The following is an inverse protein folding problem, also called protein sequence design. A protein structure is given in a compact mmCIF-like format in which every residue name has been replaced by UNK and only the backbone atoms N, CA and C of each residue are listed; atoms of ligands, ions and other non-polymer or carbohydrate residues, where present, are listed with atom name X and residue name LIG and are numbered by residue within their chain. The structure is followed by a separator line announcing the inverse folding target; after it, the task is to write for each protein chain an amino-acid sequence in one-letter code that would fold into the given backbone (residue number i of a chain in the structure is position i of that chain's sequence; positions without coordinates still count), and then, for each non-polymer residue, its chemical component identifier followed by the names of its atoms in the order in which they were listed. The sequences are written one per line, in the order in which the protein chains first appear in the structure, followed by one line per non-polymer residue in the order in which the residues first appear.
data_IF_567574738995
#
_entry.id   IF_567574738995
#
_cell.length_a   1.000
_cell.length_b   1.000
_cell.length_c   1.000
_cell.angle_alpha   90.00
_cell.angle_beta   90.00
_cell.angle_gamma   90.00
#
_symmetry.space_group_name_H-M   'P 1'
#
loop_
_entity.id
_entity.type
_entity.pdbx_description
1 polymer ?
#
# COMPACT_ATOMS: atom_id res chain seq x y z
N UNK A 1 7.59 -4.84 8.55
CA UNK A 1 8.35 -4.62 7.46
C UNK A 1 9.09 -5.40 6.84
N UNK A 2 9.10 -4.94 5.69
CA UNK A 2 9.74 -5.89 4.26
C UNK A 2 10.99 -5.37 3.93
N UNK A 3 11.64 -6.64 3.56
CA UNK A 3 13.02 -5.80 3.10
C UNK A 3 13.47 -6.64 1.90
N UNK A 4 13.90 -5.77 1.13
CA UNK A 4 13.96 -6.57 -0.81
C UNK A 4 15.41 -6.12 -0.86
N UNK A 5 16.09 -6.99 -1.45
CA UNK A 5 17.27 -6.77 -2.30
C UNK A 5 16.90 -7.09 -3.38
N UNK A 6 17.56 -6.17 -4.24
CA UNK A 6 17.27 -5.96 -6.02
C UNK A 6 16.08 -6.37 -6.49
N UNK A 7 15.08 -5.81 -5.50
CA UNK A 7 13.16 -6.10 -6.02
C UNK A 7 13.00 -7.64 -5.41
N UNK A 8 14.07 -8.30 -4.72
CA UNK A 8 13.36 -9.45 -4.41
C UNK A 8 13.35 -9.71 -3.18
N UNK A 9 12.51 -11.00 -2.41
CA UNK A 9 12.33 -10.63 -0.82
C UNK A 9 13.44 -10.89 -0.19
N UNK A 10 14.24 -10.23 0.46
CA UNK A 10 15.37 -10.89 1.06
C UNK A 10 15.20 -11.01 2.64
N UNK A 11 14.34 -10.58 4.14
CA UNK A 11 13.57 -10.81 4.80
C UNK A 11 12.70 -9.89 4.96
N UNK A 12 11.75 -10.56 6.33
CA UNK A 12 10.64 -9.90 6.89
C UNK A 12 11.15 -9.40 7.91
N UNK A 13 10.44 -8.77 8.98
CA UNK A 13 11.04 -8.54 10.41
C UNK A 13 9.48 -8.00 10.94
N UNK A 14 9.10 -7.83 12.31
CA UNK A 14 8.13 -6.63 13.07
C UNK A 14 8.94 -5.11 13.59
N UNK A 15 8.34 -4.32 13.50
CA UNK A 15 8.96 -2.85 13.82
C UNK A 15 8.74 -3.12 15.38
N UNK A 16 9.65 -2.79 16.39
CA UNK A 16 9.21 -2.38 18.22
C UNK A 16 8.15 -1.56 17.94
N UNK A 17 7.94 -1.63 19.32
CA UNK A 17 6.73 -0.70 20.01
C UNK A 17 6.87 1.36 19.74
N UNK A 18 8.46 1.52 19.25
CA UNK A 18 8.89 2.77 19.32
C UNK A 18 8.40 2.89 17.22
N UNK A 19 8.29 1.93 16.66
CA UNK A 19 8.46 1.64 15.23
C UNK A 19 9.67 1.56 14.51
N UNK A 20 10.51 1.22 15.53
CA UNK A 20 12.17 1.14 14.93
C UNK A 20 12.12 -0.50 14.49
N UNK A 21 13.14 -0.78 13.54
CA UNK A 21 13.13 -1.80 13.02
C UNK A 21 14.97 -1.79 12.82
N UNK A 22 15.54 -3.24 12.52
CA UNK A 22 16.78 -3.40 12.25
C UNK A 22 16.80 -4.68 11.60
N UNK A 23 17.42 -4.92 10.65
CA UNK A 23 17.97 -6.11 10.10
C UNK A 23 18.71 -6.29 10.00
N UNK A 24 19.86 -7.50 9.50
CA UNK A 24 20.77 -7.98 9.33
C UNK A 24 20.69 -8.74 8.15
N UNK A 25 21.55 -8.18 6.81
CA UNK A 25 22.06 -9.52 5.74
C UNK A 25 23.37 -10.09 5.87
N UNK A 26 23.20 -11.33 6.11
CA UNK A 26 24.52 -11.91 5.76
C UNK A 26 25.04 -12.65 4.73
N UNK A 27 25.93 -13.28 4.44
CA UNK A 27 26.06 -13.76 3.67
C UNK A 27 26.11 -13.25 1.90
N UNK A 28 26.55 -11.89 1.96
CA UNK A 28 25.97 -11.45 0.56
C UNK A 28 27.54 -11.04 0.01
N UNK A 29 27.90 -11.37 -1.55
CA UNK A 29 29.11 -11.51 -2.22
C UNK A 29 28.97 -9.82 -2.08
N UNK A 30 30.80 -9.46 -1.79
CA UNK A 30 30.78 -8.49 -2.66
C UNK A 30 30.71 -7.68 -3.58
N UNK A 31 29.56 -6.45 -3.47
CA UNK A 31 29.38 -5.79 -4.51
C UNK A 31 28.40 -4.81 -4.37
N UNK A 32 27.80 -4.12 -5.45
CA UNK A 32 26.60 -3.45 -5.29
C UNK A 32 25.51 -4.19 -5.18
N UNK A 33 24.40 -3.30 -4.19
CA UNK A 33 22.93 -4.14 -4.32
C UNK A 33 22.25 -2.61 -4.10
N UNK A 34 21.11 -2.93 -4.57
CA UNK A 34 19.55 -2.14 -4.30
C UNK A 34 19.10 -2.47 -2.93
N UNK A 35 19.03 -2.08 -2.29
CA UNK A 35 17.79 -2.60 -0.88
C UNK A 35 16.58 -1.46 -0.63
N UNK A 36 15.63 -1.97 -0.90
CA UNK A 36 14.39 -1.72 -1.09
C UNK A 36 13.81 -1.64 0.35
N UNK A 37 13.02 -0.91 1.51
CA UNK A 37 12.30 -1.16 2.91
C UNK A 37 10.90 -0.54 2.76
N UNK A 38 9.70 -1.24 3.01
CA UNK A 38 8.48 -0.93 3.12
C UNK A 38 8.06 -1.64 4.55
N UNK A 39 6.99 -0.68 4.72
CA UNK A 39 6.24 -1.00 6.12
C UNK A 39 4.81 -1.31 5.25
N UNK A 40 4.10 -2.19 6.49
CA UNK A 40 2.54 -2.82 6.14
C UNK A 40 1.95 -2.68 7.58
N UNK A 41 0.86 -1.84 7.61
CA UNK A 41 0.18 -1.29 9.02
C UNK A 41 -0.91 -2.99 8.91
N UNK A 42 -1.42 -3.10 10.61
CA UNK A 42 -2.08 -3.80 11.12
C UNK A 42 -3.80 -4.04 9.72
N UNK A 43 -4.22 -2.90 8.83
CA UNK A 43 -4.97 -3.09 8.07
C UNK A 43 -4.71 -3.48 7.03
N UNK A 44 -3.27 -4.42 6.43
CA UNK A 44 -2.44 -4.41 5.30
C UNK A 44 -2.49 -3.29 4.48
N UNK A 45 -2.17 -1.70 4.69
CA UNK A 45 -2.24 -0.77 3.79
C UNK A 45 -0.13 -0.54 4.68
N UNK A 46 -0.28 -0.41 2.89
CA UNK A 46 1.47 -0.36 2.68
C UNK A 46 2.54 1.16 2.60
N UNK A 47 3.26 1.77 3.28
CA UNK A 47 4.11 2.33 2.96
C UNK A 47 4.30 2.71 1.43
N UNK A 48 4.77 3.57 1.04
CA UNK A 48 5.94 3.93 -0.36
C UNK A 48 7.31 2.77 0.09
N UNK A 49 7.50 2.87 -0.88
CA UNK A 49 8.74 1.87 -1.16
C UNK A 49 10.19 2.63 -1.03
N UNK A 50 10.86 2.64 0.16
CA UNK A 50 12.08 3.33 -0.10
C UNK A 50 13.30 2.59 -0.03
N UNK A 51 13.85 3.03 -1.68
CA UNK A 51 14.98 2.33 -1.68
C UNK A 51 16.18 3.02 -1.95
N UNK A 52 17.58 2.37 -1.42
CA UNK A 52 18.58 2.96 -1.15
C UNK A 52 19.63 1.76 -2.07
N UNK A 53 21.03 2.27 -2.80
CA UNK A 53 22.13 1.80 -3.19
C UNK A 53 23.51 1.20 -2.06
N UNK A 54 23.74 0.21 -2.10
CA UNK A 54 24.43 0.04 -0.45
C UNK A 54 25.77 -1.23 -1.42
N UNK A 55 26.88 -0.66 -1.16
CA UNK A 55 27.84 -1.23 -1.06
C UNK A 55 28.73 -2.27 -0.03
N UNK A 56 28.23 -3.50 -0.25
CA UNK A 56 28.71 -4.56 0.53
C UNK A 56 30.46 -5.36 0.58
N UNK A 57 30.81 -5.30 1.06
CA UNK A 57 32.36 -5.67 1.13
C UNK A 57 32.04 -7.25 1.60
N UNK A 58 33.35 -7.54 0.98
CA UNK A 58 33.60 -8.90 1.70
C UNK A 58 33.51 -9.34 3.35
N UNK A 59 32.82 -10.57 3.79
CA UNK A 59 32.42 -10.89 5.12
C UNK A 59 31.89 -9.97 5.96
N UNK A 60 31.54 -8.78 5.27
CA UNK A 60 30.82 -7.85 5.69
C UNK A 60 29.04 -7.96 6.33
N UNK A 61 29.13 -7.69 7.68
CA UNK A 61 27.54 -7.60 8.10
C UNK A 61 27.04 -6.24 7.83
N UNK A 62 25.66 -6.48 6.69
CA UNK A 62 25.16 -5.31 6.15
C UNK A 62 24.11 -4.78 7.40
N UNK A 63 24.11 -3.86 8.51
CA UNK A 63 23.06 -3.60 9.14
C UNK A 63 21.96 -2.59 8.51
N UNK A 64 20.67 -3.16 8.73
CA UNK A 64 19.51 -2.30 7.80
C UNK A 64 18.95 -1.21 8.75
N UNK A 65 18.49 0.13 9.05
CA UNK A 65 17.90 0.86 10.11
C UNK A 65 17.71 2.25 9.91
N UNK A 66 17.53 3.09 10.73
CA UNK A 66 17.11 4.32 10.98
C UNK A 66 16.31 4.94 9.72
N UNK A 67 15.44 4.49 9.00
CA UNK A 67 14.86 4.33 7.91
C UNK A 67 13.73 4.98 8.49
N UNK A 68 13.13 6.49 7.87
CA UNK A 68 11.54 7.04 8.40
C UNK A 68 10.87 6.82 7.02
N UNK A 69 10.02 5.66 7.50
CA UNK A 69 9.34 5.59 5.96
C UNK A 69 7.96 6.50 6.29
N UNK A 70 7.74 6.69 5.13
CA UNK A 70 6.07 7.53 5.22
C UNK A 70 5.29 6.57 5.81
N UNK A 71 4.11 7.23 6.00
CA UNK A 71 3.04 6.72 7.13
C UNK A 71 2.00 5.70 5.58
N UNK A 72 1.73 4.90 6.40
CA UNK A 72 0.40 4.31 5.64
C UNK A 72 -0.73 4.93 5.70
N UNK A 73 -1.58 5.23 4.92
CA UNK A 73 -2.75 5.49 4.24
C UNK A 73 -3.64 5.03 3.80
N UNK A 74 -5.63 5.01 4.05
CA UNK A 74 -5.99 4.84 3.45
C UNK A 74 -7.57 5.71 3.74
N UNK A 75 -8.56 5.05 2.94
CA UNK A 75 -9.80 5.95 3.23
C UNK A 75 -10.84 4.78 3.33
N UNK A 76 -11.57 5.30 4.07
CA UNK A 76 -12.92 4.40 4.36
C UNK A 76 -14.00 4.08 3.56
N UNK A 77 -14.28 4.79 2.58
CA UNK A 77 -15.39 5.23 1.28
C UNK A 77 -14.27 5.36 0.36
N UNK A 78 -14.49 4.61 -0.74
CA UNK A 78 -14.45 4.99 -2.49
C UNK A 78 -14.70 6.18 -3.05
N UNK A 79 -16.11 6.67 -2.29
CA UNK A 79 -17.16 7.20 -2.76
C UNK A 79 -17.78 7.58 -1.34
N UNK A 80 -17.94 9.17 -1.36
CA UNK A 80 -18.49 9.87 -0.22
C UNK A 80 -19.43 10.59 -0.49
N UNK A 81 -20.90 10.86 0.47
CA UNK A 81 -21.76 11.29 -0.40
C UNK A 81 -21.18 13.08 0.08
N UNK A 82 -21.61 13.85 -0.45
CA UNK A 82 -21.21 15.59 -0.56
C UNK A 82 -22.31 15.31 0.91
N UNK A 83 -20.89 16.46 1.41
CA UNK A 83 -21.68 16.76 2.83
C UNK A 83 -21.16 15.50 4.21
N UNK A 84 -21.27 14.78 3.85
CA UNK A 84 -20.82 13.62 4.57
C UNK A 84 -18.92 13.35 4.78
N UNK A 85 -18.97 12.96 6.09
CA UNK A 85 -17.50 12.64 6.39
C UNK A 85 -16.68 11.35 5.58
N UNK A 86 -15.69 11.93 5.07
CA UNK A 86 -14.88 10.39 4.71
C UNK A 86 -13.90 10.01 6.14
N UNK A 87 -13.57 8.90 6.00
CA UNK A 87 -12.07 8.75 7.08
C UNK A 87 -10.80 8.87 6.17
N UNK A 88 -9.79 9.59 6.81
CA UNK A 88 -8.46 9.31 6.35
C UNK A 88 -7.74 8.93 7.40
N UNK A 89 -6.98 7.39 7.29
CA UNK A 89 -6.28 6.96 8.49
C UNK A 89 -5.23 5.88 7.75
N UNK A 90 -4.29 6.12 9.01
CA UNK A 90 -3.15 5.21 8.36
C UNK A 90 -2.31 4.54 10.04
N UNK A 91 -0.99 3.93 9.72
CA UNK A 91 -0.11 4.11 10.48
C UNK A 91 1.25 4.80 10.19
N UNK A 92 1.73 5.47 11.24
CA UNK A 92 3.20 6.04 11.30
C UNK A 92 4.09 5.51 12.59
N UNK A 93 4.74 6.43 13.42
CA UNK A 93 5.52 6.03 14.51
C UNK A 93 4.60 6.62 15.65
N UNK A 94 4.66 6.20 16.60
CA UNK A 94 3.92 6.41 17.84
C UNK A 94 4.48 8.16 18.42
N UNK A 95 3.12 8.92 18.58
CA UNK A 95 3.31 10.32 18.94
C UNK A 95 4.14 10.94 18.18
N UNK A 96 3.83 10.98 16.47
CA UNK A 96 4.64 11.81 15.52
C UNK A 96 3.47 12.67 14.83
N UNK A 97 3.52 13.65 14.48
CA UNK A 97 2.40 14.85 13.39
C UNK A 97 2.36 14.46 12.15
N UNK A 98 1.15 13.69 11.73
CA UNK A 98 1.38 13.31 10.58
C UNK A 98 0.21 14.72 9.88
N UNK A 99 0.98 14.95 8.64
CA UNK A 99 0.30 15.84 7.38
C UNK A 99 -0.63 15.27 6.17
N UNK A 100 -1.43 15.41 6.01
CA UNK A 100 -2.61 14.86 5.50
C UNK A 100 -2.96 15.71 4.20
N UNK A 101 -2.68 16.16 3.70
CA UNK A 101 -2.75 16.54 1.97
C UNK A 101 -3.90 16.36 1.05
N UNK A 102 -5.03 16.68 0.75
CA UNK A 102 -6.26 16.67 0.19
C UNK A 102 -5.98 17.39 -1.46
N UNK A 103 -5.71 16.53 -2.24
CA UNK A 103 -5.64 17.26 -3.57
C UNK A 103 -7.25 17.33 -4.20
N UNK A 104 -7.73 18.29 -4.64
CA UNK A 104 -9.05 19.05 -4.73
C UNK A 104 -8.36 20.48 -5.70
N UNK A 105 -9.64 21.00 -6.57
CA UNK A 105 -9.60 22.20 -6.78
C UNK A 105 -9.06 23.42 -6.30
N UNK A 106 -8.95 23.14 -4.94
CA UNK A 106 -8.53 23.97 -3.92
C UNK A 106 -7.66 22.79 -3.12
N UNK A 107 -6.29 22.54 -2.52
CA UNK A 107 -5.81 21.77 -1.89
C UNK A 107 -6.12 22.09 -0.61
N UNK A 108 -6.15 21.16 0.28
CA UNK A 108 -6.63 21.09 1.57
C UNK A 108 -5.42 20.93 2.84
N UNK A 109 -4.98 21.09 3.49
CA UNK A 109 -3.91 20.69 4.46
C UNK A 109 -4.79 20.33 5.84
N UNK A 110 -4.28 19.05 6.48
CA UNK A 110 -5.32 18.70 7.86
C UNK A 110 -3.89 18.19 8.69
N UNK A 111 -3.77 18.47 10.01
CA UNK A 111 -2.70 17.18 10.62
C UNK A 111 -3.65 16.43 11.52
N UNK A 112 -3.20 15.48 12.10
CA UNK A 112 -3.52 13.98 13.20
C UNK A 112 -2.28 13.75 13.71
N UNK A 113 -2.11 13.71 15.09
CA UNK A 113 -1.06 13.31 15.83
C UNK A 113 -1.23 11.61 15.64
N UNK A 114 -0.55 11.01 16.33
CA UNK A 114 -0.72 9.43 16.05
C UNK A 114 -1.00 8.87 17.74
N UNK A 115 -1.16 8.24 17.65
CA UNK A 115 -1.43 7.51 19.16
C UNK A 115 -0.34 6.83 19.77
N UNK A 116 -0.26 5.66 20.55
CA UNK A 116 0.36 5.26 21.29
C UNK A 116 0.73 3.73 20.41
N UNK A 117 -0.25 3.74 19.51
CA UNK A 117 -0.20 2.24 18.30
C UNK A 117 0.76 2.67 17.05
N UNK A 118 0.41 4.22 16.83
CA UNK A 118 1.13 4.78 16.15
C UNK A 118 -0.18 4.83 14.52
N UNK A 119 -1.21 4.53 15.56
CA UNK A 119 -2.40 4.98 14.34
C UNK A 119 -3.06 6.43 14.19
N UNK A 120 -3.50 6.70 13.52
CA UNK A 120 -3.73 8.13 13.26
C UNK A 120 -5.22 7.66 12.67
N UNK A 121 -6.29 9.12 12.52
CA UNK A 121 -7.50 9.09 12.04
C UNK A 121 -7.56 10.37 11.65
N UNK A 122 -8.49 11.07 10.81
CA UNK A 122 -8.75 12.17 10.17
C UNK A 122 -10.11 12.08 9.08
N UNK A 123 -11.37 12.71 9.85
CA UNK A 123 -12.39 12.73 9.68
C UNK A 123 -12.40 14.45 8.79
N UNK A 124 -12.66 13.92 7.74
CA UNK A 124 -12.60 15.10 6.42
C UNK A 124 -13.72 15.42 6.41
N UNK A 125 -14.49 17.09 6.23
CA UNK A 125 -15.92 17.03 6.04
C UNK A 125 -15.51 17.82 4.38
N UNK A 126 -16.83 17.03 3.79
CA UNK A 126 -16.50 17.04 2.48
C UNK A 126 -17.55 18.34 1.66
N UNK A 127 -18.05 18.97 2.46
CA UNK A 127 -18.56 20.18 2.27
C UNK A 127 -17.66 21.30 1.66
N UNK A 128 -16.43 21.06 1.95
CA UNK A 128 -16.00 22.28 1.11
C UNK A 128 -15.55 21.97 -0.42
N UNK A 129 -15.60 21.07 -0.84
CA UNK A 129 -15.28 19.56 -1.85
C UNK A 129 -16.21 19.56 -3.47
N UNK A 130 -15.52 20.13 -4.12
CA UNK A 130 -16.70 19.87 -5.21
C UNK A 130 -17.04 18.92 -5.73
N UNK A 131 -18.01 18.21 -6.67
CA UNK A 131 -18.64 16.61 -6.57
C UNK A 131 -17.23 16.32 -7.63
N UNK A 132 -16.68 15.28 -7.76
CA UNK A 132 -15.64 14.29 -8.62
C UNK A 132 -14.85 13.90 -8.06
N UNK A 133 -13.53 13.51 -8.74
CA UNK A 133 -12.25 12.88 -8.32
C UNK A 133 -11.43 13.83 -7.51
N UNK A 134 -11.15 13.13 -6.38
CA UNK A 134 -10.32 13.85 -5.43
C UNK A 134 -9.01 12.69 -4.86
N UNK A 135 -7.91 12.74 -4.59
CA UNK A 135 -6.82 12.62 -3.73
C UNK A 135 -6.21 13.00 -2.36
N UNK A 136 -6.22 11.72 -1.54
CA UNK A 136 -5.37 12.01 -0.58
C UNK A 136 -4.04 11.64 -0.37
N UNK A 137 -2.80 11.94 0.33
CA UNK A 137 -1.21 11.43 0.99
C UNK A 137 -1.14 12.00 1.92
N UNK A 138 -0.57 10.99 2.36
CA UNK A 138 0.08 11.86 3.61
C UNK A 138 1.96 11.92 4.47
N UNK A 139 2.69 12.69 5.21
CA UNK A 139 3.20 12.56 5.46
C UNK A 139 3.80 12.76 6.85
N UNK A 140 4.74 12.00 7.16
CA UNK A 140 5.14 11.95 9.17
C UNK A 140 5.96 13.05 9.87
N UNK A 141 6.15 13.69 10.72
CA UNK A 141 7.17 14.84 11.18
C UNK A 141 7.20 14.27 12.58
N UNK A 142 8.52 13.55 13.51
CA UNK A 142 8.83 13.02 14.55
C UNK A 142 10.44 14.41 14.94
N UNK A 143 10.58 14.50 15.99
CA UNK A 143 11.76 15.19 16.66
C UNK A 143 12.75 15.60 15.32
N UNK A 144 12.01 16.70 14.40
CA UNK A 144 12.71 17.19 13.27
C UNK A 144 13.16 16.40 12.24
N UNK A 145 12.76 15.15 12.08
CA UNK A 145 12.60 14.30 10.85
C UNK A 145 11.67 13.96 10.34
N UNK A 146 11.22 14.18 8.86
CA UNK A 146 10.26 14.29 8.53
C UNK A 146 10.47 13.21 7.19
N UNK A 147 9.02 12.01 7.15
CA UNK A 147 8.94 11.35 6.32
C UNK A 147 8.90 11.85 4.63
N UNK A 148 8.92 10.75 3.87
CA UNK A 148 8.39 11.26 2.25
C UNK A 148 6.68 11.25 2.88
N UNK A 149 6.59 11.94 0.96
CA UNK A 149 5.00 11.24 1.27
C UNK A 149 4.58 10.24 1.11
N UNK A 150 3.56 9.46 1.93
CA UNK A 150 3.15 7.86 1.77
C UNK A 150 2.50 7.73 0.04
N UNK A 151 1.75 6.50 -0.57
CA UNK A 151 0.78 6.23 -1.34
C UNK A 151 -0.11 7.52 -1.73
N UNK A 152 -0.54 7.53 -2.83
CA UNK A 152 -1.59 8.54 -2.77
C UNK A 152 -3.09 7.73 -3.06
N UNK A 153 -4.27 7.85 -2.55
CA UNK A 153 -5.58 7.07 -2.21
C UNK A 153 -6.25 7.99 -2.86
N UNK A 154 -7.09 7.46 -3.72
CA UNK A 154 -8.26 8.43 -4.54
C UNK A 154 -9.61 8.47 -3.70
N UNK A 155 -10.55 8.85 -3.95
CA UNK A 155 -11.77 8.99 -3.15
C UNK A 155 -12.91 9.46 -4.50
N UNK A 156 -14.12 9.60 -4.27
CA UNK A 156 -14.89 10.39 -4.99
C UNK A 156 -15.50 11.28 -4.40
N UNK A 157 -16.12 11.93 -4.63
CA UNK A 157 -17.49 13.75 -3.77
C UNK A 157 -18.62 13.30 -4.55
N UNK A 158 -19.44 12.37 -4.22
CA UNK A 158 -20.73 12.48 -5.16
C UNK A 158 -22.13 12.16 -4.10
N UNK A 159 -22.98 11.61 -4.42
CA UNK A 159 -24.34 11.38 -4.07
C UNK A 159 -24.73 10.01 -2.86
N UNK A 160 -23.56 9.19 -3.10
CA UNK A 160 -23.49 7.60 -2.02
C UNK A 160 -22.66 7.82 -1.36
N UNK A 161 -22.51 6.85 -0.41
CA UNK A 161 -21.51 6.30 0.35
C UNK A 161 -21.75 5.09 -0.15
N UNK A 162 -20.30 4.76 -0.86
CA UNK A 162 -19.92 3.46 -1.35
C UNK A 162 -18.37 2.71 -0.40
N UNK A 163 -18.59 2.23 0.51
CA UNK A 163 -17.46 1.83 1.51
C UNK A 163 -16.02 1.15 0.61
N UNK A 164 -15.03 1.50 1.10
CA UNK A 164 -13.78 1.46 0.11
C UNK A 164 -13.60 -0.14 0.72
N UNK A 165 -13.61 -0.89 -0.54
CA UNK A 165 -13.53 -1.99 -0.47
C UNK A 165 -11.98 -2.44 -0.34
N UNK A 166 -11.12 -2.75 0.60
CA UNK A 166 -10.15 -3.52 0.75
C UNK A 166 -9.95 -4.70 0.11
N UNK A 167 -8.53 -4.69 -0.78
CA UNK A 167 -8.55 -5.78 -1.50
C UNK A 167 -8.67 -6.80 -0.53
N UNK A 168 -9.16 -7.67 0.08
CA UNK A 168 -8.98 -8.79 0.98
C UNK A 168 -9.44 -9.69 -0.06
N UNK A 169 -9.85 -9.82 -1.00
CA UNK A 169 -9.35 -10.89 -2.32
C UNK A 169 -8.32 -10.62 -2.99
N UNK A 170 -7.64 -11.26 -1.84
CA UNK A 170 -5.81 -11.75 -2.92
C UNK A 170 -6.66 -13.42 -3.20
N UNK A 171 -8.23 -13.75 -2.58
CA UNK A 171 -8.53 -14.88 -3.27
C UNK A 171 -9.22 -14.47 -4.40
N UNK A 172 -9.48 -13.30 -5.18
CA UNK A 172 -10.34 -13.56 -6.34
C UNK A 172 -9.69 -13.70 -7.48
N UNK A 173 -8.30 -12.50 -7.55
CA UNK A 173 -7.74 -13.44 -8.79
C UNK A 173 -6.18 -13.85 -8.83
N UNK A 174 -5.96 -14.05 -7.35
CA UNK A 174 -5.10 -14.70 -7.11
C UNK A 174 -5.24 -16.22 -7.62
N UNK A 175 -4.66 -17.07 -8.64
CA UNK A 175 -5.30 -18.00 -9.51
C UNK A 175 -4.03 -19.45 -8.76
N UNK A 176 -2.97 -18.54 -9.00
CA UNK A 176 -1.99 -19.51 -8.33
C UNK A 176 -2.15 -19.67 -6.78
N UNK A 177 -2.41 -18.92 -6.13
CA UNK A 177 -2.80 -19.56 -4.28
C UNK A 177 -1.46 -18.55 -3.51
N UNK A 178 -0.45 -17.98 -4.24
CA UNK A 178 0.84 -17.20 -3.57
C UNK A 178 0.45 -16.55 -2.72
N UNK A 179 -0.70 -15.41 -2.62
CA UNK A 179 -1.30 -14.41 -1.99
C UNK A 179 -1.24 -12.89 -2.56
N UNK A 180 -0.65 -12.98 -3.77
CA UNK A 180 -0.12 -12.12 -4.71
C UNK A 180 -1.50 -11.94 -5.73
N UNK A 181 -1.35 -11.12 -6.65
CA UNK A 181 -1.95 -10.95 -8.03
C UNK A 181 -0.97 -10.00 -8.92
N UNK A 182 0.06 -10.99 -9.55
CA UNK A 182 0.75 -10.39 -10.08
C UNK A 182 0.85 -10.80 -12.08
N UNK A 183 2.43 -11.07 -12.70
CA UNK A 183 2.60 -11.41 -13.74
C UNK A 183 2.47 -12.94 -13.78
N UNK A 184 2.86 -13.84 -12.72
CA UNK A 184 2.38 -15.11 -12.28
C UNK A 184 0.64 -15.70 -12.63
N UNK A 185 0.00 -14.96 -11.97
CA UNK A 185 -1.52 -15.23 -12.15
C UNK A 185 -2.02 -14.57 -13.66
N UNK A 186 -1.45 -13.20 -14.00
CA UNK A 186 -1.93 -13.28 -15.33
C UNK A 186 -1.16 -14.49 -16.52
N UNK A 187 -0.26 -15.02 -16.32
CA UNK A 187 0.08 -16.11 -17.23
C UNK A 187 -0.65 -17.62 -16.78
N UNK A 188 -1.22 -17.66 -15.94
CA UNK A 188 -2.28 -18.37 -15.06
C UNK A 188 -3.68 -18.30 -16.39
N UNK A 189 -3.71 -16.90 -16.18
CA UNK A 189 -4.81 -16.34 -17.18
C UNK A 189 -4.86 -16.48 -18.22
N UNK A 190 -4.08 -16.10 -18.65
CA UNK A 190 -4.16 -15.76 -20.19
C UNK A 190 -3.75 -17.46 -20.89
N UNK A 191 -3.29 -18.15 -19.98
CA UNK A 191 -3.25 -19.87 -20.36
C UNK A 191 -4.78 -20.32 -20.70
N UNK A 192 -5.36 -19.60 -20.18
CA UNK A 192 -6.77 -20.45 -20.05
C UNK A 192 -8.05 -19.54 -21.22
N UNK A 193 -7.39 -18.49 -21.51
CA UNK A 193 -7.95 -17.04 -22.39
C UNK A 193 -8.46 -17.84 -23.54
N UNK A 194 -9.96 -18.21 -23.83
CA UNK A 194 -10.74 -18.79 -24.78
C UNK A 194 -10.74 -20.08 -24.74
N UNK A 195 -10.53 -20.74 -24.03
CA UNK A 195 -10.39 -22.30 -23.61
C UNK A 195 -12.00 -22.50 -22.63
N UNK A 196 -12.38 -23.77 -23.85
CA UNK A 196 -12.75 -24.64 -23.01
C UNK A 196 -13.09 -25.02 -21.58
N UNK A 197 -13.95 -25.48 -20.70
CA UNK A 197 -13.89 -25.53 -18.80
C UNK A 197 -12.79 -25.36 -18.03
N UNK A 198 -12.81 -23.88 -18.61
CA UNK A 198 -11.84 -22.92 -17.63
C UNK A 198 -11.96 -23.53 -16.05
N UNK A 199 -10.96 -23.44 -15.26
CA UNK A 199 -10.99 -23.95 -13.56
C UNK A 199 -12.03 -22.49 -12.96
N UNK A 200 -12.52 -22.62 -12.21
CA UNK A 200 -13.34 -21.79 -11.00
C UNK A 200 -12.72 -20.36 -10.64
N UNK A 201 -11.21 -20.86 -10.66
CA UNK A 201 -10.10 -19.96 -10.03
C UNK A 201 -9.73 -18.90 -11.59
N UNK A 202 -10.20 -19.36 -12.66
CA UNK A 202 -9.80 -18.60 -13.82
C UNK A 202 -10.89 -17.21 -14.22
N UNK A 203 -11.57 -18.33 -14.07
CA UNK A 203 -13.43 -17.32 -14.71
C UNK A 203 -13.60 -16.64 -13.40
N UNK A 204 -13.57 -15.66 -13.35
CA UNK A 204 -13.27 -14.30 -12.32
C UNK A 204 -14.45 -13.65 -12.61
N UNK A 205 -15.24 -14.17 -13.10
CA UNK A 205 -17.06 -13.95 -13.09
C UNK A 205 -17.97 -14.52 -13.07
N UNK A 206 -17.70 -15.55 -13.42
CA UNK A 206 -18.33 -16.86 -12.91
C UNK A 206 -19.15 -17.32 -14.17
N UNK A 207 -18.88 -17.03 -15.15
CA UNK A 207 -19.80 -16.70 -16.33
C UNK A 207 -19.22 -18.17 -17.29
N UNK A 208 -18.18 -18.76 -16.80
CA UNK A 208 -18.38 -20.48 -17.79
C UNK A 208 -16.86 -19.98 -19.21
N UNK A 209 -16.23 -18.89 -18.90
CA UNK A 209 -15.64 -18.70 -20.29
C UNK A 209 -14.13 -17.39 -18.95
N UNK A 210 -12.88 -17.73 -20.05
CA UNK A 210 -11.83 -16.74 -19.89
C UNK A 210 -12.00 -15.32 -20.98
N UNK A 211 -12.60 -14.47 -20.55
CA UNK A 211 -12.42 -13.14 -21.67
C UNK A 211 -11.84 -11.73 -21.56
N UNK A 212 -11.53 -10.82 -22.32
CA UNK A 212 -11.16 -9.47 -21.71
C UNK A 212 -11.61 -9.16 -20.01
N UNK A 213 -13.11 -9.64 -20.09
CA UNK A 213 -13.25 -9.26 -18.54
C UNK A 213 -12.99 -9.24 -17.30
N UNK A 214 -12.55 -10.72 -17.15
CA UNK A 214 -11.49 -11.46 -16.26
C UNK A 214 -10.17 -10.90 -16.13
N UNK A 215 -9.47 -10.52 -17.54
CA UNK A 215 -8.33 -9.68 -17.76
C UNK A 215 -8.24 -8.43 -16.68
N UNK A 216 -9.66 -7.93 -17.22
CA UNK A 216 -9.83 -6.47 -16.75
C UNK A 216 -9.96 -6.56 -14.71
N UNK A 217 -10.87 -7.63 -14.32
CA UNK A 217 -11.17 -8.18 -12.89
C UNK A 217 -9.50 -8.60 -12.31
N UNK A 218 -8.84 -9.15 -13.17
CA UNK A 218 -6.80 -9.08 -13.09
C UNK A 218 -6.65 -8.15 -12.29
N UNK A 219 -6.72 -7.05 -13.37
CA UNK A 219 -5.76 -5.98 -13.87
C UNK A 219 -6.70 -5.27 -12.51
N UNK A 220 -7.87 -5.26 -12.48
CA UNK A 220 -8.42 -4.25 -10.74
C UNK A 220 -7.82 -4.84 -9.77
N UNK A 221 -7.66 -5.95 -9.46
CA UNK A 221 -7.29 -6.58 -8.23
C UNK A 221 -5.94 -7.04 -8.10
N UNK A 222 -4.27 -5.96 -9.29
CA UNK A 222 -3.38 -6.10 -9.44
C UNK A 222 -2.47 -5.65 -7.84
N UNK A 223 -1.68 -6.58 -7.68
CA UNK A 223 -0.83 -6.17 -6.54
C UNK A 223 0.30 -5.71 -6.60
N UNK A 224 1.34 -6.30 -8.00
CA UNK A 224 2.76 -6.15 -8.55
C UNK A 224 3.46 -7.89 -8.23
#
# INVERSE_FOLDING_TARGET
MTVLKDGQLAITTIAGPDAKFNVSLSALSAGPYTIAVYGEDGGGNRSTIFAFPVQVVQSATTEIGGVFLAPTIGVDKAQVKHGDTIAIFGQSVPGSDVTIQVNSAQELFATAATDAHGAYLYNLDTVPLDVGDHSTKSKSAIAGEISQFGKTVNFVVGTENIAAVRSTTVGKADINGDGKINLVDFSVLAYWYKRPSPPPRADLNGDGKVDLIDFSIMAFYWTG
#
